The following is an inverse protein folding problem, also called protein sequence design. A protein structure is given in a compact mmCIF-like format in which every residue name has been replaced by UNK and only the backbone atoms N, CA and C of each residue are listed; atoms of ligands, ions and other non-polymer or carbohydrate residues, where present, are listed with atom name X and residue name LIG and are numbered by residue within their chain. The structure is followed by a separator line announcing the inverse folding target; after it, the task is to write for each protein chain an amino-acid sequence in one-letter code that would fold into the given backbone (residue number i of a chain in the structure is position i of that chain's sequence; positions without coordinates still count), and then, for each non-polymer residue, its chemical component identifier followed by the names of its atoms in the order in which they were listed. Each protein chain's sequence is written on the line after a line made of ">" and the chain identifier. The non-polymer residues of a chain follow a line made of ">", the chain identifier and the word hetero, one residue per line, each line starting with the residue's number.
data_IF_079448950252
#
_entry.id   IF_079448950252
#
_cell.length_a   1.000
_cell.length_b   1.000
_cell.length_c   1.000
_cell.angle_alpha   90.00
_cell.angle_beta   90.00
_cell.angle_gamma   90.00
#
_symmetry.space_group_name_H-M   'P 1'
#
loop_
_entity.id
_entity.type
_entity.pdbx_description
1 polymer ?
#
# COMPACT_ATOMS: atom_id res chain seq x y z
N UNK A 1 -5.28 -8.60 9.78
CA UNK A 1 -5.37 -9.24 10.98
C UNK A 1 -4.72 -10.31 11.78
N UNK A 2 -5.20 -11.57 10.98
CA UNK A 2 -4.77 -12.71 11.30
C UNK A 2 -3.02 -13.23 11.34
N UNK A 3 -2.64 -12.07 10.62
CA UNK A 3 -0.88 -12.58 10.27
C UNK A 3 -0.35 -11.66 11.79
N UNK A 4 -0.87 -10.70 12.11
CA UNK A 4 -0.60 -10.15 13.46
C UNK A 4 -0.75 -10.89 14.36
N UNK A 5 -1.85 -12.00 14.45
CA UNK A 5 -1.80 -12.77 15.39
C UNK A 5 -0.72 -13.49 15.55
N UNK A 6 -0.67 -14.44 14.34
CA UNK A 6 0.23 -15.20 14.21
C UNK A 6 1.87 -14.68 14.91
N UNK A 7 2.17 -13.22 14.87
CA UNK A 7 3.35 -12.87 15.01
C UNK A 7 3.19 -12.75 16.72
N UNK A 8 1.93 -12.16 16.74
CA UNK A 8 2.01 -11.88 18.18
C UNK A 8 2.27 -13.86 19.14
N UNK A 9 1.72 -14.74 18.73
CA UNK A 9 1.67 -16.00 19.07
C UNK A 9 3.26 -16.58 19.09
N UNK A 10 3.76 -16.16 17.84
CA UNK A 10 5.56 -16.24 17.65
C UNK A 10 6.09 -15.81 18.87
N UNK A 11 5.74 -14.50 18.94
CA UNK A 11 7.01 -13.65 20.10
C UNK A 11 6.41 -14.19 21.82
N UNK A 12 5.50 -14.61 21.71
CA UNK A 12 4.95 -14.68 23.29
C UNK A 12 6.66 -15.40 24.11
N UNK A 13 6.94 -16.01 23.59
CA UNK A 13 8.34 -16.59 23.88
C UNK A 13 9.62 -15.71 23.21
N UNK A 14 10.66 -15.29 24.36
CA UNK A 14 12.03 -15.34 23.31
C UNK A 14 12.65 -15.60 22.06
N UNK A 15 12.08 -16.72 21.92
CA UNK A 15 12.57 -17.64 21.25
C UNK A 15 11.38 -17.40 20.05
N UNK A 16 11.96 -18.01 18.81
CA UNK A 16 10.86 -18.54 17.83
C UNK A 16 10.03 -19.57 18.41
N UNK A 17 8.25 -19.50 18.09
CA UNK A 17 7.75 -20.59 18.63
C UNK A 17 7.56 -21.50 17.51
N UNK A 18 8.09 -22.70 17.76
CA UNK A 18 8.75 -23.78 16.76
C UNK A 18 7.73 -24.76 16.53
N UNK A 19 6.07 -24.96 17.37
CA UNK A 19 5.20 -25.61 17.24
C UNK A 19 4.54 -24.65 16.23
N UNK A 20 4.23 -23.01 16.73
CA UNK A 20 3.42 -22.24 15.82
C UNK A 20 3.71 -22.57 14.53
N UNK A 21 4.97 -22.23 13.97
CA UNK A 21 5.97 -22.37 13.07
C UNK A 21 5.49 -23.70 12.05
N UNK A 22 5.75 -24.92 12.75
CA UNK A 22 5.13 -26.26 12.31
C UNK A 22 4.10 -26.46 11.91
N UNK A 23 2.65 -25.63 13.25
CA UNK A 23 1.43 -25.68 12.64
C UNK A 23 1.02 -24.98 11.66
N UNK A 24 2.06 -23.94 10.98
CA UNK A 24 1.49 -23.04 10.42
C UNK A 24 2.37 -23.65 9.25
N UNK A 25 2.88 -24.06 8.66
CA UNK A 25 3.83 -24.68 7.66
C UNK A 25 2.39 -26.61 7.47
N UNK A 26 2.33 -26.92 8.33
CA UNK A 26 1.07 -27.86 7.99
C UNK A 26 -0.08 -27.62 7.53
N UNK A 27 -0.53 -26.31 8.21
CA UNK A 27 -1.83 -25.64 7.42
C UNK A 27 -1.32 -25.00 5.99
N UNK A 28 -0.06 -24.66 5.53
CA UNK A 28 -0.02 -23.98 4.27
C UNK A 28 0.12 -25.31 3.38
N UNK A 29 0.77 -26.62 3.87
CA UNK A 29 0.75 -27.10 2.90
C UNK A 29 -0.76 -27.94 2.21
N UNK A 30 -1.39 -27.67 3.86
CA UNK A 30 -2.94 -28.67 3.03
C UNK A 30 -3.46 -27.56 2.42
N UNK A 31 -3.23 -26.48 2.81
CA UNK A 31 -4.28 -25.24 1.98
C UNK A 31 -3.63 -25.25 0.47
N UNK A 32 -2.32 -25.10 0.28
CA UNK A 32 -1.51 -25.07 -0.87
C UNK A 32 -1.96 -26.32 -1.77
N UNK A 33 -2.36 -27.56 -1.09
CA UNK A 33 -2.60 -28.56 -2.18
C UNK A 33 -4.27 -28.59 -2.32
N UNK A 34 -4.96 -27.41 -2.14
CA UNK A 34 -5.96 -27.17 -2.13
C UNK A 34 -6.71 -25.84 -3.21
N UNK A 35 -5.68 -25.07 -3.29
CA UNK A 35 -5.71 -24.12 -3.66
C UNK A 35 -6.31 -24.57 -5.39
N UNK A 36 -5.82 -25.75 -5.94
CA UNK A 36 -5.97 -26.02 -7.73
C UNK A 36 -7.75 -26.15 -7.75
N UNK A 37 -8.02 -26.82 -6.41
CA UNK A 37 -9.50 -27.08 -6.65
C UNK A 37 -10.50 -25.60 -6.36
N UNK A 38 -10.25 -24.88 -5.55
CA UNK A 38 -10.85 -23.41 -5.41
C UNK A 38 -10.33 -22.77 -6.23
N UNK A 39 -9.60 -22.75 -7.14
CA UNK A 39 -9.42 -22.03 -8.48
C UNK A 39 -10.55 -21.89 -9.83
N UNK A 40 -10.59 -23.76 -9.62
CA UNK A 40 -12.01 -23.95 -10.57
C UNK A 40 -13.27 -22.68 -10.24
N UNK A 41 -13.80 -22.87 -8.65
CA UNK A 41 -15.21 -22.55 -8.65
C UNK A 41 -15.01 -21.40 -7.23
N UNK A 42 -14.00 -21.22 -6.62
CA UNK A 42 -14.10 -20.28 -5.52
C UNK A 42 -12.72 -19.27 -5.72
N UNK A 43 -12.21 -18.77 -6.73
CA UNK A 43 -11.24 -18.17 -6.80
C UNK A 43 -11.31 -16.71 -6.03
N UNK A 44 -12.12 -16.74 -4.93
CA UNK A 44 -11.89 -15.08 -3.82
C UNK A 44 -11.16 -16.21 -2.83
N UNK A 45 -11.46 -17.23 -2.45
CA UNK A 45 -10.52 -17.99 -1.33
C UNK A 45 -9.05 -18.31 -2.00
N UNK A 46 -8.45 -18.25 -2.89
CA UNK A 46 -7.11 -18.20 -3.82
C UNK A 46 -6.45 -16.70 -3.50
N UNK A 47 -7.47 -15.97 -4.18
CA UNK A 47 -6.65 -14.70 -3.90
C UNK A 47 -6.53 -14.06 -2.32
N UNK A 48 -7.63 -14.36 -1.38
CA UNK A 48 -7.53 -14.05 0.39
C UNK A 48 -6.53 -14.94 0.20
N UNK A 49 -6.05 -16.08 0.00
CA UNK A 49 -5.01 -17.14 0.66
C UNK A 49 -3.68 -16.29 0.40
N UNK A 50 -3.40 -15.47 -1.04
CA UNK A 50 -2.10 -15.62 -1.56
C UNK A 50 -1.91 -13.69 -0.67
N UNK A 51 -3.51 -13.35 -0.54
CA UNK A 51 -2.75 -11.85 0.67
C UNK A 51 -2.56 -12.04 2.09
N UNK A 52 -3.04 -13.07 2.28
CA UNK A 52 -2.67 -13.91 3.29
C UNK A 52 -1.80 -13.82 4.03
N UNK A 53 -0.96 -15.08 2.91
CA UNK A 53 0.52 -15.45 3.00
C UNK A 53 1.34 -14.33 2.43
N UNK A 54 1.09 -13.34 1.62
CA UNK A 54 1.80 -12.03 1.76
C UNK A 54 1.98 -11.37 2.77
N UNK A 55 0.64 -11.05 4.08
CA UNK A 55 0.77 -10.63 4.98
C UNK A 55 1.29 -11.32 6.30
N UNK A 56 1.27 -12.61 6.19
CA UNK A 56 2.11 -13.23 7.20
C UNK A 56 3.88 -13.34 6.91
N UNK A 57 3.80 -13.49 5.56
CA UNK A 57 5.38 -13.09 4.99
C UNK A 57 5.97 -11.52 5.53
N UNK A 58 5.44 -10.59 5.77
CA UNK A 58 5.80 -9.32 6.48
C UNK A 58 5.73 -9.30 7.68
N UNK A 59 4.79 -10.34 7.94
CA UNK A 59 5.07 -10.29 9.88
C UNK A 59 5.99 -11.52 10.44
N UNK A 60 6.30 -12.33 9.83
CA UNK A 60 7.30 -13.56 10.40
C UNK A 60 8.78 -13.64 9.52
N UNK A 61 8.58 -13.27 8.35
CA UNK A 61 10.00 -12.85 7.71
C UNK A 61 11.20 -12.56 8.38
N UNK A 62 12.37 -13.11 8.99
CA UNK A 62 13.36 -12.90 9.26
C UNK A 62 14.83 -13.52 8.17
N UNK A 63 14.98 -12.36 7.78
CA UNK A 63 16.34 -13.16 6.77
C UNK A 63 17.29 -14.30 6.95
N UNK A 64 17.64 -14.18 8.46
CA UNK A 64 18.63 -15.44 9.24
C UNK A 64 17.68 -16.60 8.83
N UNK A 65 16.52 -17.05 8.97
CA UNK A 65 15.61 -17.86 9.69
C UNK A 65 15.08 -18.44 8.33
N UNK A 66 15.35 -19.62 7.84
CA UNK A 66 14.53 -20.39 6.70
C UNK A 66 13.03 -20.47 6.67
N UNK A 67 12.14 -20.11 7.52
CA UNK A 67 10.75 -19.91 7.67
C UNK A 67 10.27 -18.66 6.55
N UNK A 68 10.87 -18.12 6.78
CA UNK A 68 10.77 -16.90 5.47
C UNK A 68 10.67 -17.13 4.12
N UNK A 69 11.62 -18.25 4.12
CA UNK A 69 11.54 -18.27 2.66
C UNK A 69 10.94 -19.53 2.18
N UNK A 70 10.19 -20.48 3.47
CA UNK A 70 8.96 -21.54 3.40
C UNK A 70 8.36 -20.37 2.88
N UNK A 71 7.59 -19.56 3.86
CA UNK A 71 6.55 -18.71 3.26
C UNK A 71 6.39 -18.21 2.04
N UNK A 72 7.85 -17.95 1.30
CA UNK A 72 7.63 -17.69 0.13
C UNK A 72 7.39 -17.95 -1.10
N UNK A 73 7.77 -19.68 -1.16
CA UNK A 73 7.54 -20.46 -1.81
C UNK A 73 5.72 -20.86 -2.31
N UNK A 74 5.34 -20.91 -1.10
CA UNK A 74 3.67 -20.88 -1.41
C UNK A 74 2.76 -19.49 -1.80
N UNK A 75 3.65 -18.85 -1.47
CA UNK A 75 2.89 -17.10 -2.05
C UNK A 75 3.54 -17.51 -3.45
N UNK A 76 4.81 -17.83 -4.14
CA UNK A 76 4.74 -18.26 -5.51
C UNK A 76 3.79 -18.88 -6.06
N UNK A 77 4.00 -20.38 -5.59
CA UNK A 77 2.78 -21.47 -5.83
C UNK A 77 1.34 -20.38 -5.81
N UNK A 78 0.73 -20.03 -4.94
CA UNK A 78 -0.23 -19.45 -5.28
C UNK A 78 -0.39 -18.05 -6.08
N UNK A 79 0.49 -16.99 -6.67
CA UNK A 79 0.91 -16.65 -7.69
C UNK A 79 0.27 -17.00 -8.59
N UNK A 80 1.63 -18.07 -9.25
CA UNK A 80 1.17 -19.21 -10.54
C UNK A 80 0.26 -19.47 -10.74
N UNK A 81 -0.48 -20.17 -9.51
CA UNK A 81 -1.96 -20.54 -9.75
C UNK A 81 -3.28 -19.52 -10.14
N UNK A 82 -2.37 -18.27 -9.79
CA UNK A 82 -3.80 -17.09 -9.67
C UNK A 82 -3.46 -16.61 -11.58
N UNK A 83 -1.86 -16.23 -11.60
CA UNK A 83 -1.55 -16.41 -12.94
C UNK A 83 -2.64 -17.11 -14.03
N UNK A 84 -2.23 -18.24 -13.81
CA UNK A 84 -2.41 -19.72 -15.09
C UNK A 84 -4.17 -19.53 -15.29
N UNK A 85 -5.27 -18.81 -14.21
CA UNK A 85 -6.43 -18.51 -15.11
C UNK A 85 -6.54 -17.36 -15.13
N UNK A 86 -6.27 -16.65 -16.55
CA UNK A 86 -6.46 -15.22 -16.67
C UNK A 86 -7.53 -14.73 -16.13
N UNK A 87 -7.87 -13.56 -15.36
CA UNK A 87 -8.64 -12.77 -15.05
C UNK A 87 -8.29 -11.39 -14.44
N UNK A 88 -8.88 -10.47 -15.11
CA UNK A 88 -8.62 -9.56 -14.13
C UNK A 88 -8.40 -9.04 -12.45
N UNK A 89 -9.39 -9.78 -11.81
CA UNK A 89 -8.83 -9.49 -10.25
C UNK A 89 -7.56 -10.86 -9.99
N UNK A 90 -7.64 -11.79 -10.48
CA UNK A 90 -6.75 -12.64 -10.41
C UNK A 90 -5.20 -11.98 -10.55
N UNK A 91 -5.35 -11.21 -11.64
CA UNK A 91 -3.84 -10.34 -11.58
C UNK A 91 -3.98 -9.01 -10.74
N UNK A 92 -5.03 -8.30 -10.33
CA UNK A 92 -4.56 -7.41 -9.44
C UNK A 92 -4.61 -7.78 -8.36
N UNK A 93 -5.20 -8.86 -7.96
CA UNK A 93 -4.25 -9.51 -6.48
C UNK A 93 -2.89 -10.08 -6.66
N UNK A 94 -2.46 -10.30 -7.69
CA UNK A 94 -0.45 -10.62 -7.96
C UNK A 94 -0.30 -8.90 -7.39
N UNK A 95 -0.76 -8.57 -8.33
CA UNK A 95 -0.11 -6.77 -8.36
C UNK A 95 -0.35 -6.46 -6.64
N UNK A 96 -1.54 -6.78 -5.92
CA UNK A 96 -1.42 -6.38 -4.54
C UNK A 96 -0.23 -7.12 -3.92
N UNK A 97 -0.19 -8.05 -3.96
CA UNK A 97 0.37 -9.43 -3.23
C UNK A 97 2.05 -8.50 -3.72
N UNK A 98 2.61 -8.52 -4.56
CA UNK A 98 3.67 -7.84 -4.90
C UNK A 98 3.57 -6.63 -4.02
N UNK A 99 3.07 -5.64 -4.50
CA UNK A 99 3.39 -4.32 -3.72
C UNK A 99 3.12 -4.49 -2.03
N UNK A 100 2.80 -5.40 -1.79
CA UNK A 100 2.98 -5.59 -0.12
C UNK A 100 4.15 -6.21 0.18
N UNK A 101 4.77 -7.15 -0.79
CA UNK A 101 5.68 -8.04 -0.16
C UNK A 101 7.15 -7.81 -1.12
N UNK A 102 6.70 -7.31 -2.55
CA UNK A 102 7.53 -7.70 -3.57
C UNK A 102 9.10 -7.36 -3.29
N UNK A 103 9.66 -6.41 -2.66
CA UNK A 103 10.74 -5.91 -1.95
C UNK A 103 11.60 -6.90 -1.83
N UNK A 104 11.17 -7.52 -0.63
CA UNK A 104 11.16 -8.66 0.00
C UNK A 104 11.19 -10.01 -0.56
N UNK A 105 10.59 -10.24 -1.44
CA UNK A 105 10.41 -11.56 -2.32
C UNK A 105 11.61 -11.15 -3.31
N UNK A 106 12.31 -9.91 -3.89
CA UNK A 106 13.00 -9.49 -4.36
C UNK A 106 13.89 -10.28 -3.91
N UNK A 107 14.26 -9.98 -3.00
CA UNK A 107 15.73 -10.47 -2.27
C UNK A 107 15.73 -11.96 -2.02
N UNK A 108 14.41 -12.79 -1.37
CA UNK A 108 14.27 -13.76 -1.08
C UNK A 108 14.70 -15.00 -2.56
N UNK A 109 13.99 -14.59 -3.63
CA UNK A 109 13.99 -15.41 -4.23
C UNK A 109 13.49 -14.56 -5.83
N UNK A 110 14.93 -13.84 -6.48
CA UNK A 110 14.64 -12.95 -7.46
C UNK A 110 14.28 -13.82 -8.86
N UNK A 111 14.45 -14.61 -9.21
CA UNK A 111 14.15 -15.64 -10.03
C UNK A 111 12.66 -15.83 -10.17
N UNK A 112 12.27 -16.25 -9.09
CA UNK A 112 10.51 -16.19 -9.35
C UNK A 112 10.17 -15.19 -9.81
N UNK A 113 10.64 -13.79 -8.88
CA UNK A 113 9.49 -12.62 -9.01
C UNK A 113 9.75 -12.15 -10.57
N UNK A 114 11.29 -11.83 -11.33
CA UNK A 114 11.51 -11.81 -12.82
C UNK A 114 10.46 -13.07 -13.89
N UNK A 115 9.74 -14.36 -13.21
CA UNK A 115 9.35 -14.90 -13.80
C UNK A 115 7.51 -14.21 -13.66
N UNK A 116 7.44 -13.78 -12.58
CA UNK A 116 6.14 -13.51 -12.11
C UNK A 116 5.80 -12.02 -12.81
N UNK A 117 6.76 -10.93 -13.23
CA UNK A 117 6.72 -10.00 -13.33
C UNK A 117 6.73 -10.33 -15.39
N UNK A 118 7.33 -10.73 -16.31
CA UNK A 118 7.35 -11.56 -17.33
C UNK A 118 5.67 -11.85 -17.39
N UNK A 119 5.33 -12.42 -16.85
CA UNK A 119 3.94 -13.13 -16.49
C UNK A 119 2.61 -12.25 -16.63
N UNK A 120 3.06 -10.92 -16.01
CA UNK A 120 2.51 -10.36 -15.74
C UNK A 120 2.13 -9.26 -17.01
N UNK A 121 3.43 -8.88 -17.43
CA UNK A 121 3.98 -8.19 -18.88
C UNK A 121 2.90 -8.87 -19.70
N UNK A 122 3.00 -9.75 -20.43
CA UNK A 122 2.58 -10.92 -21.12
C UNK A 122 0.77 -10.31 -20.99
N UNK A 123 0.53 -10.39 -19.95
CA UNK A 123 -1.13 -10.43 -19.78
C UNK A 123 -2.00 -9.69 -19.64
N UNK A 124 -0.58 -7.98 -19.40
CA UNK A 124 -0.81 -7.02 -19.74
C UNK A 124 -1.79 -6.54 -21.01
N UNK A 125 -1.72 -6.86 -22.31
CA UNK A 125 -2.40 -6.31 -23.27
C UNK A 125 -4.45 -7.04 -23.28
N UNK A 126 -4.11 -8.16 -22.13
CA UNK A 126 -5.27 -9.23 -22.52
C UNK A 126 -6.54 -8.62 -21.29
N UNK A 127 -6.47 -7.70 -20.51
CA UNK A 127 -7.08 -7.43 -19.17
C UNK A 127 -7.70 -5.44 -19.72
N UNK A 128 -8.58 -5.19 -19.17
CA UNK A 128 -9.53 -4.22 -19.02
C UNK A 128 -8.19 -2.59 -18.55
N UNK A 129 -8.72 -1.87 -18.89
CA UNK A 129 -7.52 -0.31 -18.88
C UNK A 129 -7.70 -0.51 -17.64
N UNK A 130 -7.88 -0.72 -16.41
CA UNK A 130 -8.04 -0.60 -14.77
C UNK A 130 -6.53 -1.54 -14.24
N UNK A 131 -6.97 -3.12 -15.09
CA UNK A 131 -5.59 -3.87 -14.51
C UNK A 131 -4.69 -3.70 -15.40
N UNK A 132 -5.21 -3.36 -16.40
CA UNK A 132 -3.15 -2.97 -17.28
C UNK A 132 -2.63 -1.97 -17.12
N UNK A 133 -3.17 -1.09 -16.06
CA UNK A 133 -2.63 0.61 -15.65
C UNK A 133 -1.99 -0.31 -14.30
N UNK A 134 -2.88 -1.06 -13.44
CA UNK A 134 -2.12 -1.31 -11.95
C UNK A 134 -0.94 -2.28 -12.19
N UNK A 135 -1.06 -3.47 -13.47
CA UNK A 135 -0.14 -3.85 -13.69
C UNK A 135 1.52 -3.43 -14.20
N UNK A 136 1.31 -2.28 -15.06
CA UNK A 136 1.58 -1.08 -15.18
C UNK A 136 3.02 -0.63 -14.35
N UNK A 137 2.02 -0.26 -12.80
CA UNK A 137 2.56 0.20 -11.91
C UNK A 137 3.93 -0.09 -11.24
N UNK A 138 2.74 -1.83 -11.12
CA UNK A 138 4.13 -2.82 -10.22
C UNK A 138 5.14 -2.90 -10.74
N UNK A 139 5.25 -3.14 -12.38
CA UNK A 139 6.34 -3.33 -13.03
C UNK A 139 7.16 -2.14 -12.63
N UNK A 140 6.48 -0.56 -13.29
CA UNK A 140 7.63 0.50 -12.69
C UNK A 140 8.14 0.78 -11.60
N UNK A 141 7.04 -0.13 -10.16
CA UNK A 141 7.77 -0.19 -9.04
C UNK A 141 8.90 -1.27 -8.54
N UNK A 142 8.71 -2.19 -9.43
CA UNK A 142 9.97 -2.54 -9.14
C UNK A 142 11.43 -2.04 -10.15
N UNK A 143 11.24 -0.98 -10.84
CA UNK A 143 12.50 -0.87 -11.81
C UNK A 143 12.79 0.33 -11.08
N UNK A 144 12.18 0.86 -9.75
CA UNK A 144 12.79 1.80 -9.09
C UNK A 144 13.14 1.00 -7.67
N UNK A 145 13.47 -0.10 -7.57
CA UNK A 145 13.64 -0.57 -6.32
C UNK A 145 12.27 -0.74 -5.47
N UNK A 146 11.35 -0.61 -5.64
CA UNK A 146 10.08 -0.87 -4.81
C UNK A 146 9.95 0.31 -4.55
N UNK A 147 10.27 1.32 -5.22
CA UNK A 147 10.18 2.90 -4.38
C UNK A 147 11.22 3.03 -3.02
N UNK A 148 12.37 2.45 -2.97
CA UNK A 148 13.48 2.62 -1.72
C UNK A 148 14.65 2.86 -2.43
N UNK A 149 14.57 3.55 -4.04
CA UNK A 149 15.65 3.79 -4.44
C UNK A 149 16.24 5.67 -3.92
N UNK A 150 15.00 6.36 -3.11
CA UNK A 150 15.10 7.50 -2.33
C UNK A 150 16.29 7.88 -1.36
N UNK A 151 17.20 7.00 -1.10
CA UNK A 151 18.47 7.43 0.01
C UNK A 151 19.37 7.81 -1.38
N UNK A 152 19.19 8.61 -2.52
CA UNK A 152 20.29 9.26 -3.10
C UNK A 152 20.47 10.17 -2.20
N UNK A 153 21.47 10.58 -1.94
CA UNK A 153 22.27 12.00 -1.08
C UNK A 153 21.86 13.27 -1.80
N UNK A 154 21.16 13.91 -1.06
CA UNK A 154 21.07 15.42 -1.13
C UNK A 154 22.43 15.63 0.11
N UNK A 155 22.86 16.54 -0.59
CA UNK A 155 23.91 17.20 -0.16
C UNK A 155 23.67 17.87 0.28
N UNK A 156 23.48 17.92 1.28
CA UNK A 156 23.44 18.90 2.86
C UNK A 156 23.04 20.19 2.30
N UNK A 157 21.95 21.18 1.80
CA UNK A 157 22.11 22.28 1.79
C UNK A 157 21.72 23.09 3.13
N UNK A 158 22.84 23.43 3.48
CA UNK A 158 22.68 24.09 4.75
C UNK A 158 21.20 24.72 5.37
N UNK A 159 20.82 23.87 6.16
CA UNK A 159 19.68 24.51 6.87
C UNK A 159 19.92 25.80 7.68
N UNK A 160 18.94 26.63 7.44
CA UNK A 160 19.63 28.22 8.19
C UNK A 160 19.21 27.81 9.89
N UNK A 161 20.17 28.38 10.55
CA UNK A 161 20.40 27.93 12.18
C UNK A 161 18.68 28.20 12.51
N UNK A 162 18.30 27.14 12.98
CA UNK A 162 16.94 26.81 14.38
C UNK A 162 17.25 27.57 15.21
N UNK A 163 16.68 28.50 15.92
CA UNK A 163 16.55 29.44 17.27
C UNK A 163 16.07 28.23 17.90
N UNK A 164 17.71 28.20 19.23
CA UNK A 164 17.81 27.54 20.08
C UNK A 164 16.59 27.93 21.31
N UNK A 165 15.61 27.38 21.75
CA UNK A 165 15.05 27.93 22.80
C UNK A 165 15.67 27.87 24.06
N UNK A 166 15.93 28.45 24.49
CA UNK A 166 16.56 28.77 25.61
C UNK A 166 15.63 28.41 27.21
N UNK A 167 15.83 27.27 27.32
CA UNK A 167 14.52 26.61 28.21
C UNK A 167 15.69 25.50 29.17
N UNK A 168 15.75 25.67 30.68
CA UNK A 168 15.88 24.66 31.13
C UNK A 168 17.54 24.22 31.07
N UNK A 169 18.57 25.10 31.62
CA UNK A 169 19.74 24.70 32.35
C UNK A 169 19.71 23.95 33.12
N UNK A 170 20.27 22.80 33.34
CA UNK A 170 20.17 21.50 34.72
C UNK A 170 22.07 21.08 34.50
N UNK A 171 22.50 21.24 35.34
CA UNK A 171 24.17 21.05 35.39
C UNK A 171 24.57 19.76 34.71
N UNK A 172 24.88 19.19 34.45
CA UNK A 172 25.46 17.57 34.27
C UNK A 172 24.88 16.33 33.46
N UNK A 173 25.76 16.34 31.92
CA UNK A 173 25.48 15.33 31.39
C UNK A 173 25.76 15.24 30.15
N UNK A 174 26.41 13.88 29.08
CA UNK A 174 27.14 14.53 28.09
C UNK A 174 26.50 14.71 26.67
N UNK A 175 27.11 15.72 25.83
CA UNK A 175 25.84 15.51 24.17
C UNK A 175 26.45 14.64 23.49
N UNK A 176 24.92 14.55 23.16
CA UNK A 176 24.93 13.57 22.00
C UNK A 176 24.28 11.90 22.26
N UNK A 177 22.73 12.41 22.03
CA UNK A 177 21.45 11.66 21.27
C UNK A 177 20.56 12.81 21.35
N UNK A 178 20.00 13.15 19.59
CA UNK A 178 19.18 14.01 18.76
C UNK A 178 17.72 12.92 19.55
N UNK A 179 17.08 13.49 20.58
CA UNK A 179 15.98 12.80 20.21
C UNK A 179 15.21 13.09 19.35
N UNK A 180 14.49 12.01 18.39
CA UNK A 180 14.19 12.02 17.09
C UNK A 180 12.44 12.11 18.26
N UNK A 181 12.07 13.73 18.19
CA UNK A 181 10.32 13.81 18.50
C UNK A 181 9.45 13.25 17.13
N UNK A 182 9.49 12.27 17.36
CA UNK A 182 8.35 11.82 16.30
C UNK A 182 7.41 12.04 16.62
N UNK A 183 6.49 13.40 16.76
CA UNK A 183 5.73 14.19 16.65
C UNK A 183 5.42 14.97 15.39
N UNK A 184 4.15 14.49 15.12
CA UNK A 184 4.11 15.08 13.28
C UNK A 184 4.17 16.44 13.11
N UNK A 185 4.57 16.75 11.94
CA UNK A 185 4.85 18.40 11.80
C UNK A 185 3.41 18.83 10.86
N UNK A 186 2.91 19.47 11.33
CA UNK A 186 1.67 20.20 9.68
C UNK A 186 2.38 21.40 9.26
N UNK A 187 1.95 21.03 8.10
CA UNK A 187 2.05 22.39 7.20
C UNK A 187 0.80 22.88 6.87
N UNK A 188 1.24 24.81 6.61
CA UNK A 188 0.24 25.44 6.14
C UNK A 188 -0.18 24.94 4.76
N UNK A 189 -0.99 25.69 4.08
CA UNK A 189 -1.00 26.11 3.10
C UNK A 189 -0.16 26.65 1.77
N UNK A 190 0.58 27.58 2.91
CA UNK A 190 1.94 27.78 2.12
C UNK A 190 3.11 27.03 2.40
N UNK A 191 2.62 26.10 2.89
CA UNK A 191 4.20 25.12 2.89
C UNK A 191 5.06 25.18 3.82
N UNK A 192 4.62 26.67 5.31
CA UNK A 192 5.17 26.49 5.92
C UNK A 192 4.87 25.43 7.30
N UNK A 193 5.73 24.89 7.89
CA UNK A 193 5.64 24.34 9.23
C UNK A 193 4.86 25.68 10.08
N UNK A 194 3.52 24.98 10.85
CA UNK A 194 2.34 25.86 11.33
C UNK A 194 2.90 25.86 12.55
N UNK A 195 2.80 27.54 13.03
CA UNK A 195 3.30 27.64 14.30
C UNK A 195 2.26 27.53 15.40
N UNK A 196 2.93 27.61 16.65
CA UNK A 196 2.09 27.31 17.73
C UNK A 196 0.70 28.15 18.02
N UNK A 197 0.83 29.49 17.40
CA UNK A 197 -0.46 30.08 17.48
C UNK A 197 -1.50 29.51 16.29
N UNK A 198 -1.03 29.36 14.99
CA UNK A 198 -1.66 28.34 13.87
C UNK A 198 -2.65 27.45 14.29
N UNK A 199 -1.48 26.40 15.14
CA UNK A 199 -1.93 24.99 15.90
C UNK A 199 -2.77 25.17 16.86
N UNK A 200 -2.56 26.28 17.85
CA UNK A 200 -3.88 26.88 18.88
C UNK A 200 -5.20 26.95 18.47
N UNK A 201 -5.34 27.87 17.27
CA UNK A 201 -6.19 28.38 16.66
C UNK A 201 -7.35 27.27 16.13
N UNK A 202 -6.38 26.31 15.31
CA UNK A 202 -7.22 25.25 14.24
C UNK A 202 -7.66 24.26 15.55
N UNK A 203 -7.04 23.51 16.89
CA UNK A 203 -7.45 23.16 17.50
C UNK A 203 -8.63 23.15 18.47
N UNK A 204 -8.68 24.90 18.49
CA UNK A 204 -9.87 25.54 19.37
C UNK A 204 -10.64 25.46 18.43
N UNK A 205 -10.55 25.78 17.30
CA UNK A 205 -12.21 25.64 16.52
C UNK A 205 -12.51 24.52 15.82
N UNK A 206 -11.80 23.55 15.84
CA UNK A 206 -11.99 22.17 15.34
C UNK A 206 -12.73 21.74 16.92
N UNK A 207 -11.99 21.94 17.69
CA UNK A 207 -13.19 21.48 18.58
C UNK A 207 -14.52 21.88 19.24
N UNK A 208 -14.90 23.25 18.54
CA UNK A 208 -16.20 23.95 19.13
C UNK A 208 -17.00 23.77 17.63
N UNK A 209 -16.52 23.37 16.35
CA UNK A 209 -17.55 22.32 15.48
C UNK A 209 -17.66 20.71 15.53
N UNK A 210 -17.42 20.23 16.84
CA UNK A 210 -17.39 19.00 17.27
C UNK A 210 -19.03 18.23 17.22
N UNK A 211 -20.00 19.43 17.49
CA UNK A 211 -21.65 18.86 17.37
C UNK A 211 -21.97 18.81 15.65
N UNK A 212 -21.16 19.49 14.62
CA UNK A 212 -21.71 18.72 13.00
C UNK A 212 -20.73 17.25 13.18
N UNK A 213 -20.42 16.23 13.78
CA UNK A 213 -20.08 14.94 13.81
C UNK A 213 -20.95 13.79 13.88
N UNK A 214 -22.29 14.39 13.94
CA UNK A 214 -23.71 13.29 13.34
C UNK A 214 -23.18 12.86 11.68
N UNK A 215 -22.70 13.70 10.89
CA UNK A 215 -23.24 13.90 9.55
C UNK A 215 -22.01 12.04 8.98
N UNK A 216 -21.27 11.81 9.94
CA UNK A 216 -20.13 10.73 9.60
C UNK A 216 -20.20 9.27 10.25
N UNK A 217 -21.33 9.87 11.35
CA UNK A 217 -21.41 7.77 11.96
C UNK A 217 -22.46 7.05 11.17
N UNK A 218 -22.70 6.77 9.73
CA UNK A 218 -23.11 6.44 9.29
C UNK A 218 -23.08 5.69 8.50
N UNK A 219 -21.62 5.21 7.64
CA UNK A 219 -20.75 4.07 6.92
C UNK A 219 -20.52 2.87 7.83
N UNK A 220 -21.85 1.94 7.39
CA UNK A 220 -21.72 0.57 7.78
C UNK A 220 -20.64 0.09 6.87
N UNK A 221 -19.48 -0.42 8.12
CA UNK A 221 -18.28 -0.93 7.51
C UNK A 221 -17.82 -1.69 6.59
N UNK A 222 -19.01 -2.12 5.42
CA UNK A 222 -19.64 -3.37 4.75
C UNK A 222 -19.54 -3.31 3.67
N UNK A 223 -18.83 -1.83 2.95
CA UNK A 223 -18.26 -1.26 1.55
C UNK A 223 -17.31 -1.53 0.75
N UNK A 224 -16.61 -2.76 0.78
CA UNK A 224 -15.57 -3.44 -0.53
C UNK A 224 -16.09 -2.46 -1.43
N UNK A 225 -14.74 -1.81 -1.51
CA UNK A 225 -14.48 -0.41 -2.09
C UNK A 225 -15.26 0.85 -2.64
N UNK A 226 -14.75 1.76 -1.33
CA UNK A 226 -15.11 3.08 -1.41
C UNK A 226 -14.18 3.80 -2.28
N UNK A 227 -14.23 3.37 -3.40
CA UNK A 227 -13.41 4.48 -4.67
C UNK A 227 -14.30 4.34 -5.31
N UNK A 228 -15.47 4.95 -5.51
CA UNK A 228 -16.03 4.97 -6.73
C UNK A 228 -15.53 5.91 -7.94
N UNK A 229 -15.46 5.38 -8.91
CA UNK A 229 -14.23 5.78 -10.01
C UNK A 229 -15.43 7.44 -9.75
N UNK A 230 -14.99 7.96 -9.82
CA UNK A 230 -15.83 9.91 -10.34
C UNK A 230 -16.12 9.17 -11.70
N UNK A 231 -15.62 8.92 -12.64
CA UNK A 231 -16.42 8.41 -13.69
C UNK A 231 -17.84 7.98 -13.98
N UNK A 232 -17.49 7.09 -12.32
CA UNK A 232 -18.97 5.81 -12.40
C UNK A 232 -20.18 6.66 -11.88
N UNK A 233 -19.59 8.24 -10.74
CA UNK A 233 -20.65 9.19 -9.91
C UNK A 233 -21.08 9.62 -10.48
N UNK A 234 -22.67 9.51 -10.88
CA UNK A 234 -23.75 10.17 -11.15
C UNK A 234 -23.75 11.72 -11.17
N UNK A 235 -23.56 11.94 -9.10
CA UNK A 235 -23.88 13.27 -8.87
C UNK A 235 -22.25 14.07 -9.50
N UNK A 236 -21.28 13.66 -9.58
CA UNK A 236 -19.90 14.08 -9.78
C UNK A 236 -20.09 14.56 -11.35
N UNK A 237 -20.28 13.52 -12.45
CA UNK A 237 -20.97 13.85 -13.53
C UNK A 237 -21.80 14.98 -13.86
N UNK A 238 -23.41 15.04 -12.72
CA UNK A 238 -24.26 16.42 -13.11
C UNK A 238 -23.38 17.54 -12.83
N UNK A 239 -22.61 17.64 -11.49
CA UNK A 239 -21.96 18.83 -10.80
C UNK A 239 -21.28 19.30 -12.35
N UNK A 240 -20.74 18.25 -12.97
CA UNK A 240 -19.24 18.52 -13.76
C UNK A 240 -19.81 19.94 -15.26
N UNK A 241 -21.47 18.69 -16.04
CA UNK A 241 -22.24 19.28 -16.74
C UNK A 241 -22.64 20.24 -16.22
N UNK A 242 -23.28 20.88 -15.24
CA UNK A 242 -23.64 21.86 -14.48
C UNK A 242 -22.33 23.70 -14.58
N UNK A 243 -21.15 22.75 -13.64
CA UNK A 243 -19.94 23.75 -14.12
C UNK A 243 -20.10 24.36 -15.73
N UNK A 244 -20.19 23.13 -16.11
CA UNK A 244 -19.57 23.75 -18.24
C UNK A 244 -20.76 24.58 -18.53
N UNK A 245 -22.04 24.46 -18.01
CA UNK A 245 -23.08 24.89 -18.47
C UNK A 245 -22.82 26.38 -17.80
N UNK A 246 -22.92 26.44 -16.32
CA UNK A 246 -22.57 28.27 -15.62
C UNK A 246 -21.12 28.77 -15.93
N UNK A 247 -20.46 28.33 -16.92
CA UNK A 247 -19.43 29.12 -17.56
C UNK A 247 -19.16 30.05 -18.75
N UNK A 248 -19.68 30.62 -19.90
CA UNK A 248 -19.70 30.74 -20.95
C UNK A 248 -18.22 31.13 -21.39
N UNK A 249 -16.72 30.67 -20.67
CA UNK A 249 -15.61 31.29 -21.11
C UNK A 249 -14.88 29.46 -21.41
N UNK A 250 -15.08 28.59 -20.83
CA UNK A 250 -15.09 27.04 -21.02
C UNK A 250 -15.64 26.34 -22.36
N UNK A 251 -16.40 27.15 -23.29
CA UNK A 251 -16.71 26.85 -24.69
C UNK A 251 -15.64 27.00 -25.42
N UNK A 252 -14.50 26.58 -25.32
CA UNK A 252 -13.26 26.46 -26.58
C UNK A 252 -13.76 24.88 -27.58
N UNK A 253 -13.66 25.25 -28.44
CA UNK A 253 -14.28 24.20 -29.53
C UNK A 253 -12.75 23.25 -29.63
N UNK A 254 -12.61 22.11 -29.66
CA UNK A 254 -12.04 20.76 -29.86
C UNK A 254 -11.80 21.18 -31.21
N UNK A 255 -10.88 20.71 -31.98
CA UNK A 255 -10.86 21.30 -33.57
C UNK A 255 -10.70 19.82 -33.71
N UNK A 256 -11.84 19.77 -34.86
CA UNK A 256 -11.56 18.14 -35.12
C UNK A 256 -10.51 17.81 -36.41
N UNK A 257 -9.93 17.08 -35.69
CA UNK A 257 -8.59 16.26 -36.61
C UNK A 257 -8.98 15.89 -37.71
N UNK A 258 -8.33 16.14 -38.99
CA UNK A 258 -8.58 15.82 -40.35
C UNK A 258 -7.55 14.91 -40.67
N UNK A 259 -8.15 14.17 -41.44
CA UNK A 259 -7.22 12.88 -41.59
C UNK A 259 -6.98 12.93 -43.17
N UNK A 260 -5.96 14.13 -43.23
CA UNK A 260 -5.26 13.83 -45.02
C UNK A 260 -5.32 12.33 -45.26
N UNK A 261 -5.51 12.34 -46.53
CA UNK A 261 -5.15 11.52 -47.63
C UNK A 261 -3.36 11.49 -48.40
#
# INVERSE_FOLDING_TARGET
>A
MGARLCQLLDSINKAPNLMLRELLQLKMDHQNSELPEFMKQEQVKVRGATLFLAELYMQLRQPEEPFGKTISEYIVSAIEILVAKKGPENLKCVCQCLKLCGFELDQDCPDKVDQIMKNLDQARSSVPSAAEKIIGSVIELRKIAWGRSEEISTPSAALPPMPVSVGAMGPGGPIGAGEYQNNPVFYGPDGQVLTEEESSFLETNVKNKAQAQQAFSGYDDDDEYGLVDPDDDPEVQQAFVEFLQSNPQNRQPQHPYRPDV
#
